data_IF_771913370034
#
_entry.id   IF_771913370034
#
_cell.length_a   1.000
_cell.length_b   1.000
_cell.length_c   1.000
_cell.angle_alpha   90.00
_cell.angle_beta   90.00
_cell.angle_gamma   90.00
#
_symmetry.space_group_name_H-M   'P 1'
#
loop_
_entity.id
_entity.type
_entity.pdbx_description
1 polymer ?
#
# COMPACT_ATOMS: atom_id res chain seq x y z
N UNK A 1 -49.54 25.43 34.06
CA UNK A 1 -49.97 25.39 33.06
C UNK A 1 -51.21 26.22 32.14
N UNK A 2 -51.24 27.38 32.03
CA UNK A 2 -52.32 28.03 31.77
C UNK A 2 -52.52 27.55 30.38
N UNK A 3 -53.67 27.65 30.15
CA UNK A 3 -54.67 26.92 28.87
C UNK A 3 -54.31 28.03 27.74
N UNK A 4 -54.00 29.55 27.55
CA UNK A 4 -53.80 30.45 26.62
C UNK A 4 -52.10 29.35 25.85
N UNK A 5 -51.18 29.15 27.25
CA UNK A 5 -49.83 28.36 26.23
C UNK A 5 -50.35 27.11 25.40
N UNK A 6 -51.13 26.34 26.50
CA UNK A 6 -51.41 24.78 25.67
C UNK A 6 -52.58 25.24 24.34
N UNK A 7 -53.17 26.08 24.06
CA UNK A 7 -54.09 26.87 22.68
C UNK A 7 -53.11 27.15 21.57
N UNK A 8 -51.93 27.76 22.42
CA UNK A 8 -50.90 28.31 21.14
C UNK A 8 -50.20 27.09 20.52
N UNK A 9 -49.78 25.69 21.23
CA UNK A 9 -49.15 24.43 21.26
C UNK A 9 -50.01 23.85 20.48
N UNK A 10 -51.29 24.14 20.40
CA UNK A 10 -52.34 23.41 20.06
C UNK A 10 -52.66 23.78 18.85
N UNK A 11 -52.75 24.67 18.44
CA UNK A 11 -52.66 25.32 17.15
C UNK A 11 -52.56 24.71 16.04
N UNK A 12 -54.05 24.03 15.41
CA UNK A 12 -54.08 23.20 14.05
C UNK A 12 -54.20 21.70 14.55
N UNK A 13 -53.71 21.13 15.59
CA UNK A 13 -53.18 19.81 15.88
C UNK A 13 -54.75 19.34 17.27
N UNK A 14 -54.73 18.22 17.17
CA UNK A 14 -55.72 17.78 17.99
C UNK A 14 -55.34 16.75 19.00
N UNK A 15 -54.17 17.28 19.27
CA UNK A 15 -53.37 16.41 20.32
C UNK A 15 -51.70 16.77 20.54
N UNK A 16 -51.42 17.10 21.80
CA UNK A 16 -49.95 17.22 21.93
C UNK A 16 -49.32 16.80 23.11
N UNK A 17 -48.27 16.01 23.28
CA UNK A 17 -48.02 15.39 23.98
C UNK A 17 -46.26 15.74 24.42
N UNK A 18 -46.02 15.79 25.94
CA UNK A 18 -44.44 15.63 26.48
C UNK A 18 -44.09 14.46 27.21
N UNK A 19 -42.89 14.38 26.73
CA UNK A 19 -42.28 12.60 27.53
C UNK A 19 -40.76 13.42 28.44
N UNK A 20 -41.28 12.88 30.05
CA UNK A 20 -40.38 13.35 31.13
C UNK A 20 -40.11 11.70 31.81
N UNK A 21 -38.77 12.24 32.41
CA UNK A 21 -38.71 11.13 33.68
C UNK A 21 -39.78 11.35 34.68
N UNK A 22 -40.30 10.69 35.56
CA UNK A 22 -40.96 10.78 36.58
C UNK A 22 -41.03 9.85 37.67
N UNK A 23 -40.53 9.99 39.02
CA UNK A 23 -40.93 8.98 40.28
C UNK A 23 -42.12 7.87 39.48
N UNK A 24 -41.41 6.77 39.33
CA UNK A 24 -42.64 5.50 39.67
C UNK A 24 -43.82 5.42 41.01
N UNK A 25 -44.53 6.19 40.18
CA UNK A 25 -46.12 6.27 41.05
C UNK A 25 -46.78 5.40 41.31
N UNK A 26 -46.36 4.11 40.16
CA UNK A 26 -47.26 2.96 40.42
C UNK A 26 -46.92 1.88 40.94
N UNK A 27 -45.58 1.75 41.15
CA UNK A 27 -44.91 0.66 42.06
C UNK A 27 -45.32 0.69 43.68
N UNK A 28 -45.52 -0.11 44.45
CA UNK A 28 -45.29 0.02 46.05
C UNK A 28 -44.29 -0.36 46.63
N UNK A 29 -42.86 -0.29 45.44
CA UNK A 29 -41.70 -0.64 46.34
C UNK A 29 -41.00 0.18 46.32
N UNK A 30 -40.19 0.79 47.65
CA UNK A 30 -39.71 1.51 48.24
C UNK A 30 -38.62 1.75 47.47
N UNK A 31 -38.08 1.56 45.85
CA UNK A 31 -37.64 1.95 45.27
C UNK A 31 -37.88 3.22 44.53
N UNK A 32 -37.11 3.84 44.49
CA UNK A 32 -37.60 5.07 43.97
C UNK A 32 -36.82 5.11 42.16
N UNK A 33 -37.64 3.96 41.24
CA UNK A 33 -36.77 4.18 40.23
C UNK A 33 -37.66 4.73 38.94
N UNK A 34 -36.98 5.84 38.58
CA UNK A 34 -37.71 6.48 37.76
C UNK A 34 -38.44 5.56 36.02
N UNK A 35 -39.42 6.46 35.76
CA UNK A 35 -39.90 5.94 34.72
C UNK A 35 -40.23 6.72 33.67
N UNK A 36 -40.12 6.64 32.47
CA UNK A 36 -40.44 7.70 31.29
C UNK A 36 -42.07 7.47 31.27
N UNK A 37 -42.76 8.61 31.28
CA UNK A 37 -44.13 8.86 31.00
C UNK A 37 -44.32 10.38 30.36
N UNK A 38 -45.48 9.85 29.65
CA UNK A 38 -46.13 10.74 28.75
C UNK A 38 -47.53 10.80 28.89
N UNK A 39 -47.34 12.65 29.08
CA UNK A 39 -48.39 13.53 29.28
C UNK A 39 -49.06 13.87 28.15
N UNK A 40 -50.20 13.83 27.42
CA UNK A 40 -50.99 14.12 26.73
C UNK A 40 -52.02 15.30 26.91
N UNK A 41 -51.78 16.11 26.17
CA UNK A 41 -52.95 17.01 26.03
C UNK A 41 -54.16 16.77 24.64
N UNK A 42 -55.02 16.63 25.18
CA UNK A 42 -56.38 16.42 23.58
C UNK A 42 -57.08 17.35 23.85
N UNK A 43 -57.48 18.08 22.90
CA UNK A 43 -58.58 18.94 22.41
C UNK A 43 -59.63 17.99 22.63
N UNK A 44 -60.94 18.89 23.85
CA UNK A 44 -61.99 18.14 24.03
C UNK A 44 -63.42 19.10 23.84
N UNK A 45 -63.12 20.08 22.63
CA UNK A 45 -64.08 21.18 22.16
C UNK A 45 -63.10 22.36 22.03
N UNK A 46 -63.66 23.25 20.85
CA UNK A 46 -63.45 24.67 20.92
C UNK A 46 -64.76 25.44 20.71
N UNK A 47 -64.64 26.66 20.94
CA UNK A 47 -65.65 27.56 20.87
C UNK A 47 -65.80 28.05 19.38
N UNK A 48 -66.66 29.10 19.20
CA UNK A 48 -67.24 29.78 18.06
C UNK A 48 -65.79 30.10 16.78
N UNK A 49 -64.96 31.02 18.07
CA UNK A 49 -63.67 31.59 17.82
C UNK A 49 -62.76 31.09 17.71
N UNK A 50 -62.70 29.38 17.94
CA UNK A 50 -61.60 28.97 17.80
C UNK A 50 -60.61 28.49 18.93
N UNK A 51 -60.92 28.75 20.63
CA UNK A 51 -60.60 29.15 21.06
C UNK A 51 -60.65 27.68 22.05
N UNK A 52 -60.07 27.22 22.61
CA UNK A 52 -59.98 25.03 23.70
C UNK A 52 -61.28 25.87 24.70
N UNK A 53 -62.05 25.22 24.65
CA UNK A 53 -62.80 25.16 26.11
C UNK A 53 -62.77 24.26 26.91
N UNK A 54 -62.21 23.03 26.34
CA UNK A 54 -61.52 21.83 27.07
C UNK A 54 -60.50 21.22 26.85
N UNK A 55 -59.47 20.48 27.83
CA UNK A 55 -58.72 19.80 27.13
C UNK A 55 -59.09 18.72 28.60
N UNK A 56 -58.70 17.36 27.42
CA UNK A 56 -58.35 16.37 28.37
C UNK A 56 -56.79 16.26 28.79
N UNK A 57 -56.08 15.65 29.84
CA UNK A 57 -55.24 15.22 30.44
C UNK A 57 -54.99 13.84 30.38
N UNK A 58 -54.09 13.21 29.99
CA UNK A 58 -54.24 11.90 30.08
C UNK A 58 -52.07 11.68 30.55
N UNK A 59 -51.96 10.91 31.63
CA UNK A 59 -50.46 10.32 31.41
C UNK A 59 -50.54 8.73 31.42
N UNK A 60 -49.76 8.74 30.85
CA UNK A 60 -49.69 7.20 30.56
C UNK A 60 -47.98 6.42 30.87
N UNK A 61 -47.50 5.69 31.28
CA UNK A 61 -46.26 5.37 31.41
C UNK A 61 -45.51 4.36 30.05
N UNK A 62 -44.66 5.14 29.57
CA UNK A 62 -44.09 4.55 28.08
C UNK A 62 -42.88 3.82 28.46
N UNK A 63 -42.31 3.73 29.79
CA UNK A 63 -41.16 3.04 30.00
C UNK A 63 -40.42 2.01 29.39
N UNK A 64 -41.36 1.11 29.15
CA UNK A 64 -40.84 -0.54 28.37
C UNK A 64 -40.88 0.16 26.36
N UNK A 65 -41.43 1.27 26.04
CA UNK A 65 -41.58 1.71 24.72
C UNK A 65 -40.27 2.60 24.33
N UNK A 66 -40.08 3.45 25.12
CA UNK A 66 -38.76 4.28 25.50
C UNK A 66 -37.74 3.88 25.48
N UNK A 67 -37.36 2.98 26.49
CA UNK A 67 -36.24 2.01 26.32
C UNK A 67 -36.15 1.18 25.01
N UNK A 68 -37.34 0.93 24.39
CA UNK A 68 -37.03 0.49 23.05
C UNK A 68 -36.53 1.17 21.80
N UNK A 69 -37.34 2.04 22.14
CA UNK A 69 -36.73 3.24 21.51
C UNK A 69 -34.93 3.52 21.16
N UNK A 70 -34.93 4.04 22.72
CA UNK A 70 -33.50 4.44 22.86
C UNK A 70 -32.52 3.29 22.54
N UNK A 71 -32.72 2.25 22.71
CA UNK A 71 -31.64 0.65 22.36
C UNK A 71 -31.63 0.74 21.02
N UNK A 72 -32.95 0.89 19.63
CA UNK A 72 -32.84 1.13 19.23
C UNK A 72 -32.40 1.75 17.89
N UNK A 73 -32.16 2.91 18.45
CA UNK A 73 -31.29 4.41 17.90
C UNK A 73 -29.94 3.91 18.24
N UNK A 74 -29.75 3.41 19.69
CA UNK A 74 -28.08 3.27 19.90
C UNK A 74 -27.71 2.16 19.29
N UNK A 75 -28.29 0.79 18.72
CA UNK A 75 -27.49 -0.13 17.61
C UNK A 75 -27.81 0.71 16.69
N UNK A 76 -28.53 1.77 15.62
CA UNK A 76 -28.53 2.18 14.39
C UNK A 76 -27.00 3.12 14.60
N UNK A 77 -27.10 3.43 15.75
CA UNK A 77 -25.98 4.36 15.85
C UNK A 77 -24.31 3.73 15.88
N UNK A 78 -24.00 2.86 16.52
CA UNK A 78 -23.52 1.84 16.31
C UNK A 78 -23.24 1.17 15.28
N UNK A 79 -24.29 0.52 14.31
CA UNK A 79 -24.38 -0.06 13.08
C UNK A 79 -23.61 1.01 12.05
N UNK A 80 -24.26 2.14 11.99
CA UNK A 80 -23.88 3.51 11.10
C UNK A 80 -22.04 3.90 11.46
N UNK A 81 -21.95 3.90 12.56
CA UNK A 81 -20.05 3.83 12.94
C UNK A 81 -19.44 2.59 12.85
N UNK A 82 -19.98 1.51 12.83
CA UNK A 82 -19.10 0.51 12.27
C UNK A 82 -19.45 0.30 10.51
N UNK A 83 -20.04 1.31 10.00
CA UNK A 83 -20.27 0.95 8.60
C UNK A 83 -19.54 1.95 7.96
N UNK A 84 -18.93 3.16 8.16
CA UNK A 84 -18.29 4.43 8.50
C UNK A 84 -16.36 3.48 8.32
N UNK A 85 -16.32 3.10 9.52
CA UNK A 85 -15.14 2.48 9.97
C UNK A 85 -14.51 1.40 8.44
N UNK A 86 -15.28 0.66 8.02
CA UNK A 86 -15.21 -0.70 6.84
C UNK A 86 -15.21 0.30 5.52
N UNK A 87 -16.34 1.43 5.56
CA UNK A 87 -15.82 2.13 4.07
C UNK A 87 -14.64 2.80 4.54
N UNK A 88 -13.80 3.36 5.29
CA UNK A 88 -12.75 3.66 5.52
C UNK A 88 -11.46 3.19 4.85
N UNK A 89 -11.96 1.66 5.41
CA UNK A 89 -10.44 0.91 5.49
C UNK A 89 -10.62 0.07 4.13
N UNK A 90 -11.65 0.14 3.43
CA UNK A 90 -12.35 -0.45 1.78
C UNK A 90 -11.49 0.62 0.92
N UNK A 91 -12.23 2.18 1.14
CA UNK A 91 -11.18 3.38 0.92
C UNK A 91 -9.35 3.74 0.41
N UNK A 92 -9.10 2.97 1.59
CA UNK A 92 -7.62 2.61 1.95
C UNK A 92 -6.89 1.58 1.10
N UNK A 93 -8.11 0.59 0.94
CA UNK A 93 -7.34 -0.52 0.71
C UNK A 93 -7.16 0.10 -0.99
N UNK A 94 -8.43 0.46 -1.65
CA UNK A 94 -8.20 0.37 -2.99
C UNK A 94 -7.25 1.73 -3.38
N UNK A 95 -7.30 2.76 -2.77
CA UNK A 95 -5.92 3.68 -2.56
C UNK A 95 -4.59 3.16 -2.53
N UNK A 96 -4.24 1.89 -1.71
CA UNK A 96 -2.87 1.12 -2.13
C UNK A 96 -3.03 0.51 -3.44
N UNK A 97 -4.07 -0.06 -3.53
CA UNK A 97 -4.00 -0.88 -5.01
C UNK A 97 -3.63 -0.04 -5.87
N UNK A 98 -4.25 0.92 -5.76
CA UNK A 98 -4.42 2.24 -7.33
C UNK A 98 -2.94 2.57 -7.34
N UNK A 99 -2.22 2.97 -6.47
CA UNK A 99 -0.98 3.40 -5.98
C UNK A 99 0.49 2.15 -6.42
N UNK A 100 -0.30 0.96 -6.45
CA UNK A 100 0.64 -0.28 -6.89
C UNK A 100 0.52 -0.65 -8.17
N UNK A 101 -1.07 0.27 -8.84
CA UNK A 101 -1.11 0.05 -10.18
C UNK A 101 -0.43 1.01 -10.88
N UNK A 102 0.22 1.77 -10.18
CA UNK A 102 1.24 3.09 -10.76
C UNK A 102 2.34 2.22 -11.04
N UNK A 103 2.98 1.48 -10.04
CA UNK A 103 4.23 0.90 -10.02
C UNK A 103 4.54 -0.07 -10.91
N UNK A 104 3.80 -1.11 -11.19
CA UNK A 104 3.45 -2.31 -12.28
C UNK A 104 2.53 -2.46 -13.28
N UNK A 105 2.91 -2.62 -14.12
CA UNK A 105 2.21 -2.68 -15.53
C UNK A 105 1.02 -3.80 -15.02
N UNK A 106 1.73 -4.71 -14.24
CA UNK A 106 0.61 -5.79 -14.12
C UNK A 106 0.70 -6.47 -12.80
N UNK A 107 -0.46 -6.65 -11.73
CA UNK A 107 -0.04 -8.03 -10.45
C UNK A 107 -0.75 -8.83 -10.51
N UNK A 108 -0.39 -9.90 -10.18
CA UNK A 108 -1.16 -11.40 -10.07
C UNK A 108 -1.00 -11.63 -8.27
N UNK A 109 -2.50 -12.43 -8.16
CA UNK A 109 -2.14 -12.85 -6.33
C UNK A 109 -2.35 -14.12 -6.84
N UNK A 110 -0.96 -14.91 -5.80
CA UNK A 110 -0.59 -16.30 -6.54
C UNK A 110 -1.17 -16.86 -4.93
N UNK A 111 -2.16 -18.14 -5.16
CA UNK A 111 -2.23 -19.00 -3.74
C UNK A 111 -2.25 -20.68 -4.04
N UNK A 112 -1.04 -20.84 -3.10
CA UNK A 112 -0.35 -21.91 -3.54
C UNK A 112 -1.24 -23.33 -2.97
N UNK A 113 -1.49 -22.95 -1.81
CA UNK A 113 -2.48 -23.75 -0.72
C UNK A 113 -4.20 -24.57 -1.63
N UNK A 114 -4.31 -22.75 -2.30
CA UNK A 114 -5.65 -23.54 -2.97
C UNK A 114 -5.55 -23.78 -4.52
N UNK A 115 -4.74 -23.79 -4.88
CA UNK A 115 -3.90 -23.78 -6.03
C UNK A 115 -4.63 -22.61 -7.25
N UNK A 116 -4.77 -21.28 -6.78
CA UNK A 116 -5.17 -20.38 -7.54
C UNK A 116 -4.67 -19.89 -8.08
N UNK A 117 -4.93 -18.29 -8.75
CA UNK A 117 -4.19 -16.98 -9.73
C UNK A 117 -5.57 -16.66 -10.04
N UNK A 118 -5.36 -15.13 -9.53
CA UNK A 118 -6.31 -14.15 -10.25
C UNK A 118 -5.23 -12.52 -10.04
N UNK A 119 -5.57 -12.10 -11.38
CA UNK A 119 -5.32 -10.98 -11.78
C UNK A 119 -6.04 -9.72 -10.76
N UNK A 120 -5.07 -9.05 -10.20
CA UNK A 120 -5.32 -7.83 -9.37
C UNK A 120 -5.53 -6.61 -10.27
N UNK A 121 -4.55 -6.33 -10.98
CA UNK A 121 -3.89 -5.00 -11.54
C UNK A 121 -3.86 -5.35 -12.86
N UNK A 122 -4.05 -4.83 -14.26
CA UNK A 122 -3.72 -4.87 -15.63
C UNK A 122 -4.19 -3.31 -15.82
N UNK A 123 -2.59 -2.60 -16.74
CA UNK A 123 -2.48 -1.43 -17.55
C UNK A 123 -2.74 -1.72 -18.67
N UNK A 124 -2.28 -2.84 -19.44
CA UNK A 124 -2.77 -3.27 -20.90
C UNK A 124 -3.81 -4.25 -20.90
N UNK A 125 -4.78 -3.44 -21.80
CA UNK A 125 -6.52 -3.17 -22.18
C UNK A 125 -6.52 -4.38 -22.54
N UNK A 126 -5.96 -5.93 -22.12
CA UNK A 126 -6.66 -7.45 -22.13
C UNK A 126 -8.00 -7.07 -21.59
N UNK A 127 -9.36 -6.70 -21.53
CA UNK A 127 -10.39 -6.66 -20.79
C UNK A 127 -10.79 -7.34 -19.87
N UNK A 128 -11.09 -9.13 -19.95
CA UNK A 128 -12.10 -9.81 -19.89
C UNK A 128 -11.56 -10.57 -18.43
N UNK A 129 -10.49 -10.36 -17.83
CA UNK A 129 -10.39 -11.49 -16.38
C UNK A 129 -10.19 -10.45 -15.29
N UNK A 130 -10.95 -9.14 -14.79
CA UNK A 130 -10.75 -8.92 -13.94
C UNK A 130 -11.18 -9.56 -12.56
N UNK A 131 -10.43 -10.11 -11.47
CA UNK A 131 -10.93 -10.94 -10.31
C UNK A 131 -11.82 -12.46 -10.75
N UNK A 132 -11.37 -12.98 -11.99
CA UNK A 132 -11.57 -14.11 -12.17
C UNK A 132 -10.24 -15.48 -11.44
N UNK A 133 -10.88 -15.79 -10.97
CA UNK A 133 -9.78 -17.43 -10.44
C UNK A 133 -9.58 -18.08 -11.72
N UNK A 134 -8.26 -18.07 -11.54
CA UNK A 134 -7.99 -19.20 -12.51
C UNK A 134 -7.15 -20.68 -11.60
N UNK A 135 -6.69 -21.62 -12.47
CA UNK A 135 -6.25 -22.97 -11.89
C UNK A 135 -4.63 -22.27 -11.88
N UNK A 136 -3.98 -22.16 -11.01
CA UNK A 136 -2.95 -22.00 -10.70
C UNK A 136 -1.81 -22.70 -12.05
N UNK A 137 -1.54 -23.68 -12.54
CA UNK A 137 -0.64 -23.84 -13.66
C UNK A 137 -0.95 -23.58 -14.75
N UNK A 138 -2.56 -23.30 -14.98
CA UNK A 138 -3.23 -23.23 -16.07
C UNK A 138 -2.62 -21.46 -16.52
N UNK A 139 -2.97 -20.39 -15.33
CA UNK A 139 -3.14 -18.82 -15.08
C UNK A 139 -1.33 -18.65 -15.41
N UNK A 140 -0.46 -19.55 -14.76
CA UNK A 140 0.87 -19.50 -14.88
C UNK A 140 1.49 -19.64 -16.15
N UNK A 141 1.03 -20.62 -17.02
CA UNK A 141 1.81 -20.75 -18.74
C UNK A 141 0.71 -19.90 -19.40
N UNK A 142 -0.18 -19.76 -19.09
CA UNK A 142 -1.02 -18.40 -19.84
C UNK A 142 -0.14 -17.41 -19.49
N UNK A 143 -0.15 -16.70 -18.46
CA UNK A 143 0.50 -15.81 -18.46
C UNK A 143 2.30 -15.57 -19.12
N UNK A 144 3.27 -17.00 -18.91
CA UNK A 144 4.28 -16.51 -19.69
C UNK A 144 4.15 -16.79 -20.61
N UNK A 145 3.59 -17.89 -21.12
CA UNK A 145 3.05 -17.51 -22.73
C UNK A 145 3.00 -16.28 -23.33
N UNK A 146 2.05 -15.47 -23.05
CA UNK A 146 1.37 -14.14 -22.92
C UNK A 146 2.48 -12.95 -23.23
N UNK A 147 3.26 -13.42 -22.06
CA UNK A 147 4.29 -11.82 -21.87
C UNK A 147 5.59 -12.27 -22.57
N UNK A 148 5.75 -13.24 -23.01
CA UNK A 148 7.27 -13.75 -23.14
C UNK A 148 8.22 -13.71 -24.29
N UNK A 149 9.09 -13.81 -24.67
CA UNK A 149 9.69 -14.39 -25.85
C UNK A 149 9.77 -15.46 -25.71
N UNK A 150 9.36 -16.33 -27.15
CA UNK A 150 10.11 -17.94 -27.16
C UNK A 150 10.86 -18.23 -26.09
N UNK A 151 12.11 -17.75 -26.59
CA UNK A 151 13.29 -18.11 -25.87
C UNK A 151 13.73 -17.93 -24.70
N UNK A 152 13.12 -16.96 -23.85
CA UNK A 152 12.66 -16.59 -23.03
C UNK A 152 11.50 -17.19 -21.67
N UNK A 153 10.85 -18.39 -22.84
CA UNK A 153 9.31 -18.48 -21.98
C UNK A 153 9.72 -20.01 -21.01
N UNK A 154 10.92 -20.71 -21.51
CA UNK A 154 11.20 -21.95 -20.43
C UNK A 154 11.82 -21.54 -19.37
N UNK A 155 13.08 -20.70 -19.64
CA UNK A 155 13.56 -19.76 -18.43
C UNK A 155 12.48 -19.31 -17.06
N UNK A 156 11.87 -18.57 -17.50
CA UNK A 156 10.45 -17.34 -16.81
C UNK A 156 9.76 -19.08 -16.12
N UNK A 157 9.04 -19.73 -16.91
CA UNK A 157 8.21 -21.02 -16.55
C UNK A 157 8.97 -21.50 -15.08
N UNK A 158 10.49 -21.77 -15.37
CA UNK A 158 11.07 -22.50 -14.35
C UNK A 158 11.64 -21.28 -13.15
N UNK A 159 11.59 -20.06 -13.56
CA UNK A 159 11.69 -19.17 -12.25
C UNK A 159 10.68 -18.88 -11.53
N UNK A 160 9.51 -19.20 -12.12
CA UNK A 160 7.99 -19.34 -11.27
C UNK A 160 7.21 -19.65 -10.68
N UNK A 161 8.20 -21.30 -10.90
CA UNK A 161 7.61 -22.29 -10.60
C UNK A 161 7.00 -22.45 -8.71
N UNK A 162 6.00 -23.33 -8.64
CA UNK A 162 5.48 -22.31 -7.17
C UNK A 162 5.75 -23.71 -6.41
N UNK A 163 6.12 -24.55 -6.80
CA UNK A 163 6.61 -25.67 -5.63
C UNK A 163 7.69 -25.38 -4.80
N UNK A 164 8.74 -24.82 -5.32
CA UNK A 164 9.68 -23.79 -5.07
C UNK A 164 10.05 -22.37 -4.40
N UNK A 165 9.25 -22.00 -4.46
CA UNK A 165 8.94 -20.34 -4.27
C UNK A 165 8.76 -20.15 -2.92
N UNK A 166 8.33 -20.92 -1.95
CA UNK A 166 8.48 -21.21 -0.53
C UNK A 166 9.75 -20.82 0.48
N UNK A 167 10.76 -22.36 -0.51
CA UNK A 167 12.03 -22.13 0.21
C UNK A 167 13.13 -21.31 -0.51
N UNK A 168 12.81 -20.63 -1.82
CA UNK A 168 13.64 -19.70 -2.29
C UNK A 168 13.38 -18.30 -1.46
N UNK A 169 12.45 -18.07 -0.59
CA UNK A 169 11.45 -16.83 -0.34
C UNK A 169 12.04 -16.86 1.24
N UNK A 170 12.38 -17.89 1.67
CA UNK A 170 12.46 -17.70 3.32
C UNK A 170 13.94 -16.65 3.34
N UNK A 171 14.59 -16.63 2.97
CA UNK A 171 15.57 -15.75 3.35
C UNK A 171 15.54 -14.46 2.57
N UNK A 172 14.90 -14.16 1.57
CA UNK A 172 14.93 -13.14 0.36
C UNK A 172 13.41 -12.80 0.92
N UNK A 173 13.65 -10.94 0.79
CA UNK A 173 11.90 -10.52 1.20
C UNK A 173 11.29 -10.58 -0.94
N UNK A 174 11.88 -10.17 -1.78
CA UNK A 174 11.40 -10.77 -3.04
C UNK A 174 12.60 -10.94 -3.69
N UNK A 175 11.90 -12.05 -5.13
CA UNK A 175 13.58 -12.23 -5.97
C UNK A 175 13.16 -12.10 -7.18
N UNK A 176 13.44 -11.02 -8.45
CA UNK A 176 13.69 -10.62 -9.43
C UNK A 176 13.68 -11.47 -10.95
N UNK A 177 13.06 -11.55 -11.48
CA UNK A 177 13.98 -12.02 -13.02
C UNK A 177 13.26 -11.01 -14.18
N UNK A 178 14.33 -11.02 -14.68
CA UNK A 178 14.61 -10.17 -16.29
C UNK A 178 14.49 -10.56 -17.38
N UNK A 179 13.91 -10.20 -18.28
CA UNK A 179 13.59 -11.85 -19.26
C UNK A 179 13.10 -10.25 -20.84
N UNK A 180 12.88 -10.92 -21.87
CA UNK A 180 12.81 -10.04 -23.07
C UNK A 180 11.26 -10.52 -23.26
N UNK A 181 10.68 -9.20 -23.47
CA UNK A 181 8.90 -9.46 -23.97
C UNK A 181 8.73 -9.31 -25.34
N UNK A 182 7.28 -9.93 -25.44
CA UNK A 182 7.08 -10.47 -27.00
C UNK A 182 7.27 -8.81 -27.97
N UNK A 183 7.57 -7.68 -27.52
CA UNK A 183 8.00 -6.38 -27.86
C UNK A 183 9.37 -5.94 -28.15
N UNK A 184 10.00 -7.40 -27.50
CA UNK A 184 11.85 -7.04 -27.39
C UNK A 184 11.95 -6.05 -26.60
N UNK A 185 11.20 -5.29 -25.56
CA UNK A 185 12.14 -4.83 -24.31
C UNK A 185 11.94 -5.86 -23.42
N UNK A 186 12.49 -4.97 -21.81
CA UNK A 186 13.02 -5.41 -21.32
C UNK A 186 11.89 -5.37 -19.95
N UNK A 187 11.21 -6.64 -19.69
CA UNK A 187 10.48 -6.58 -18.52
C UNK A 187 10.84 -7.35 -17.42
N UNK A 188 10.41 -7.18 -16.12
CA UNK A 188 10.72 -7.51 -15.02
C UNK A 188 9.47 -8.13 -14.15
N UNK A 189 9.84 -9.49 -13.82
CA UNK A 189 8.97 -10.08 -13.07
C UNK A 189 9.40 -9.80 -11.33
N UNK A 190 8.73 -9.67 -10.53
CA UNK A 190 8.99 -9.66 -9.05
C UNK A 190 8.63 -10.49 -8.06
N UNK A 191 8.93 -11.84 -7.62
CA UNK A 191 7.85 -12.66 -6.85
C UNK A 191 8.33 -11.89 -5.56
N UNK A 192 6.95 -11.24 -4.80
CA UNK A 192 7.07 -10.87 -3.55
C UNK A 192 5.70 -11.61 -2.52
N UNK A 193 6.74 -12.72 -1.22
CA UNK A 193 5.63 -13.14 -0.45
C UNK A 193 4.88 -12.71 0.44
N UNK A 194 3.54 -13.01 0.55
CA UNK A 194 2.50 -12.60 1.34
C UNK A 194 2.83 -13.10 2.60
N UNK A 195 3.51 -12.69 3.76
CA UNK A 195 3.31 -13.41 4.85
C UNK A 195 2.56 -13.50 6.09
N UNK A 196 1.89 -15.16 5.27
CA UNK A 196 0.90 -15.30 6.62
C UNK A 196 1.48 -15.60 8.42
N UNK A 197 0.30 -14.72 9.22
CA UNK A 197 1.19 -14.62 10.76
C UNK A 197 1.91 -16.44 10.99
N UNK A 198 1.86 -17.38 10.26
CA UNK A 198 1.99 -18.21 10.42
C UNK A 198 4.26 -19.05 9.83
N UNK A 199 4.97 -17.69 9.22
CA UNK A 199 6.07 -17.42 8.78
C UNK A 199 5.85 -18.45 7.98
N UNK A 200 5.22 -19.47 6.96
CA UNK A 200 5.39 -20.03 5.78
C UNK A 200 4.40 -19.47 4.86
N UNK A 201 5.39 -18.48 3.55
CA UNK A 201 3.99 -18.21 2.80
C UNK A 201 3.68 -19.14 1.78
N UNK A 202 2.69 -19.53 2.05
CA UNK A 202 1.65 -19.88 0.94
C UNK A 202 1.04 -18.70 -0.49
N UNK A 203 1.45 -17.53 -0.25
CA UNK A 203 0.36 -16.67 -1.04
C UNK A 203 1.78 -15.94 -1.32
N UNK A 204 1.59 -15.58 -2.64
CA UNK A 204 2.46 -14.18 -2.78
C UNK A 204 2.03 -13.67 -4.29
N UNK A 205 2.50 -12.28 -4.80
CA UNK A 205 2.41 -11.40 -5.26
C UNK A 205 2.98 -11.72 -6.55
N UNK A 206 2.70 -11.60 -7.65
CA UNK A 206 3.71 -11.57 -9.34
C UNK A 206 3.51 -9.99 -9.72
N UNK A 207 4.61 -9.39 -9.77
CA UNK A 207 4.54 -7.60 -10.12
C UNK A 207 5.04 -7.47 -11.15
N UNK A 208 4.75 -7.47 -12.84
CA UNK A 208 5.29 -7.19 -13.77
C UNK A 208 5.32 -5.92 -13.78
N UNK A 209 6.59 -5.60 -14.27
CA UNK A 209 7.16 -3.93 -14.55
C UNK A 209 7.82 -3.83 -15.87
N UNK A 210 8.07 -2.96 -16.32
CA UNK A 210 8.91 -2.06 -17.45
C UNK A 210 10.11 -1.54 -17.19
N UNK A 211 11.29 -2.69 -17.21
CA UNK A 211 12.67 -2.28 -17.44
C UNK A 211 13.44 -1.62 -18.17
N UNK A 212 12.99 -1.66 -19.43
CA UNK A 212 13.56 -1.59 -20.70
C UNK A 212 14.65 -0.18 -20.22
N UNK A 213 13.94 0.80 -19.76
CA UNK A 213 15.24 2.17 -19.94
C UNK A 213 16.03 1.93 -18.99
N UNK A 214 15.75 1.50 -17.92
CA UNK A 214 16.53 1.14 -16.76
C UNK A 214 17.46 0.01 -17.13
N UNK A 215 17.79 -0.96 -18.02
CA UNK A 215 18.12 -2.11 -18.76
C UNK A 215 19.02 -1.83 -19.83
N UNK A 216 18.78 -0.03 -20.53
CA UNK A 216 19.39 -0.07 -21.91
C UNK A 216 20.21 1.08 -20.85
N UNK A 217 20.23 1.50 -19.71
CA UNK A 217 20.67 2.55 -19.19
C UNK A 217 22.11 2.16 -18.93
N UNK A 218 21.62 0.76 -18.28
CA UNK A 218 22.88 -0.07 -17.63
C UNK A 218 23.57 -0.12 -18.54
N UNK A 219 23.28 -1.06 -19.70
CA UNK A 219 23.51 -1.51 -21.04
C UNK A 219 25.06 -0.21 -21.65
N UNK A 220 24.19 1.14 -21.38
CA UNK A 220 25.07 1.94 -22.50
C UNK A 220 26.09 2.29 -21.34
N UNK A 221 26.22 2.47 -20.31
CA UNK A 221 27.11 2.79 -19.05
C UNK A 221 28.28 1.60 -19.01
N UNK A 222 28.11 0.15 -19.45
CA UNK A 222 28.96 -0.82 -19.51
C UNK A 222 29.42 -0.59 -20.33
N UNK A 223 28.96 -0.52 -21.41
CA UNK A 223 29.63 -0.41 -22.85
C UNK A 223 30.63 1.12 -23.04
N UNK A 224 30.46 2.02 -22.51
CA UNK A 224 31.33 2.99 -22.34
C UNK A 224 32.38 2.57 -21.19
N UNK A 225 31.91 2.38 -20.53
CA UNK A 225 33.31 2.00 -19.96
C UNK A 225 34.38 0.61 -20.41
N UNK A 226 33.35 0.05 -21.15
CA UNK A 226 34.03 -0.94 -21.92
C UNK A 226 34.93 -0.24 -22.99
N UNK A 227 34.13 0.29 -23.41
CA UNK A 227 35.10 0.98 -24.28
C UNK A 227 36.53 2.14 -24.30
N UNK A 228 36.34 2.72 -22.54
CA UNK A 228 37.30 3.31 -22.07
C UNK A 228 37.85 2.83 -22.26
N UNK A 229 37.83 1.52 -21.30
CA UNK A 229 38.81 0.51 -20.99
C UNK A 229 39.57 -0.26 -21.80
N UNK A 230 38.74 -0.45 -23.07
CA UNK A 230 39.98 -0.68 -24.37
C UNK A 230 41.10 0.35 -24.61
N UNK A 231 40.97 1.43 -24.24
CA UNK A 231 42.11 2.50 -24.82
C UNK A 231 42.80 3.11 -23.79
N UNK A 232 42.68 2.64 -22.52
CA UNK A 232 43.58 2.95 -21.50
C UNK A 232 43.70 1.60 -20.52
N UNK A 233 44.95 1.54 -20.07
CA UNK A 233 45.72 0.74 -19.34
C UNK A 233 45.30 0.24 -17.94
N UNK A 234 44.58 1.53 -17.21
CA UNK A 234 43.50 1.73 -15.90
C UNK A 234 42.48 2.65 -16.10
N UNK A 235 41.06 2.30 -15.72
CA UNK A 235 40.01 2.79 -15.62
C UNK A 235 39.21 2.56 -14.49
N UNK A 236 39.36 3.79 -13.61
CA UNK A 236 38.40 3.94 -12.61
C UNK A 236 37.09 4.38 -12.18
N UNK A 237 36.02 4.46 -11.50
CA UNK A 237 35.45 5.41 -11.08
C UNK A 237 35.35 5.86 -9.98
N UNK A 238 34.81 7.21 -9.53
CA UNK A 238 35.31 7.22 -8.59
C UNK A 238 33.53 8.18 -8.14
N UNK A 239 33.27 8.07 -6.38
CA UNK A 239 32.01 8.09 -6.26
C UNK A 239 32.32 9.65 -5.75
N UNK A 240 32.06 10.96 -5.76
CA UNK A 240 31.98 11.83 -5.06
C UNK A 240 31.41 12.29 -3.23
N UNK A 241 30.55 11.44 -3.48
CA UNK A 241 29.72 11.42 -2.37
C UNK A 241 30.51 10.44 -1.05
N UNK A 242 30.62 9.60 -1.89
CA UNK A 242 31.42 8.07 -1.09
C UNK A 242 32.70 8.77 -0.95
N UNK A 243 33.90 8.95 -2.14
CA UNK A 243 35.40 8.76 -1.99
C UNK A 243 35.57 7.49 -2.12
N UNK A 244 34.68 6.46 -2.83
CA UNK A 244 35.13 5.19 -3.11
C UNK A 244 35.31 5.20 -4.32
N UNK A 245 36.82 4.62 -4.96
CA UNK A 245 37.19 4.39 -6.07
C UNK A 245 36.97 2.73 -6.58
N UNK A 246 35.79 2.70 -7.69
CA UNK A 246 35.55 0.98 -8.03
C UNK A 246 36.62 0.91 -9.28
N UNK A 247 37.50 0.18 -9.58
CA UNK A 247 38.36 -0.46 -10.72
C UNK A 247 37.37 -1.07 -11.68
N UNK A 248 37.17 -0.49 -12.67
CA UNK A 248 36.58 -1.47 -14.12
C UNK A 248 37.74 -1.99 -15.21
N UNK A 249 39.32 -1.33 -15.08
CA UNK A 249 40.44 -2.40 -15.47
C UNK A 249 41.17 -1.76 -15.02
N UNK A 250 42.43 -2.58 -14.76
CA UNK A 250 43.98 -2.52 -14.26
C UNK A 250 44.60 -2.88 -14.97
N UNK A 251 46.03 -2.52 -15.81
CA UNK A 251 47.05 -3.34 -16.24
C UNK A 251 47.67 -4.41 -15.26
N UNK A 252 48.23 -5.21 -15.92
CA UNK A 252 49.24 -6.38 -15.60
C UNK A 252 49.73 -6.59 -14.47
N UNK A 253 50.47 -4.95 -14.42
CA UNK A 253 51.72 -4.87 -13.78
C UNK A 253 51.26 -3.93 -12.23
N UNK A 254 49.94 -2.88 -12.28
CA UNK A 254 49.78 -2.16 -11.57
C UNK A 254 48.80 -2.87 -10.37
N UNK A 255 47.68 -4.36 -11.39
CA UNK A 255 47.16 -5.39 -10.73
C UNK A 255 48.44 -6.21 -9.46
N UNK A 256 49.40 -6.74 -9.88
CA UNK A 256 50.20 -7.32 -8.91
C UNK A 256 50.57 -6.50 -7.84
N UNK A 257 50.90 -5.21 -7.96
CA UNK A 257 51.16 -4.23 -7.41
C UNK A 257 49.91 -3.51 -6.11
N UNK A 258 48.43 -3.74 -6.32
CA UNK A 258 47.96 -2.66 -5.83
C UNK A 258 46.59 -3.32 -5.82
N UNK A 259 46.24 -4.33 -6.10
CA UNK A 259 44.79 -4.97 -6.26
C UNK A 259 44.22 -5.04 -5.00
N UNK A 260 44.43 -4.88 -3.84
CA UNK A 260 44.06 -5.10 -2.40
C UNK A 260 43.74 -3.64 -2.25
N UNK A 261 44.56 -2.47 -2.17
CA UNK A 261 44.71 -1.44 -2.14
C UNK A 261 43.61 -0.63 -2.83
N UNK A 262 43.33 -1.05 -4.16
CA UNK A 262 42.70 -0.32 -5.37
C UNK A 262 40.73 -1.02 -5.19
N UNK A 263 41.26 -2.17 -5.22
CA UNK A 263 39.69 -2.97 -5.35
C UNK A 263 39.08 -2.58 -3.90
N UNK A 264 39.12 -2.02 -3.09
CA UNK A 264 38.49 -1.52 -1.83
C UNK A 264 38.75 0.06 -1.02
N UNK A 265 39.73 0.44 -1.63
CA UNK A 265 40.10 1.49 -1.32
C UNK A 265 39.77 3.00 -1.12
N UNK A 266 39.93 3.75 -0.27
CA UNK A 266 39.57 5.18 -0.44
C UNK A 266 40.58 5.69 -1.40
N UNK A 267 39.71 6.76 -2.53
CA UNK A 267 40.23 7.39 -3.78
C UNK A 267 41.62 7.94 -3.35
N UNK A 268 41.34 8.89 -2.51
CA UNK A 268 42.65 9.78 -1.88
C UNK A 268 44.00 8.73 -1.20
N UNK A 269 43.29 7.97 -0.38
CA UNK A 269 44.61 6.99 0.03
C UNK A 269 45.29 6.34 -1.68
N UNK A 270 44.36 5.73 -2.26
CA UNK A 270 44.94 4.62 -3.31
C UNK A 270 45.13 6.12 -4.62
N UNK A 271 45.24 7.34 -4.54
CA UNK A 271 45.82 8.46 -5.45
C UNK A 271 47.28 8.64 -4.69
N UNK A 272 47.29 8.78 -3.47
CA UNK A 272 48.65 9.03 -2.82
C UNK A 272 49.34 7.99 -2.76
N UNK A 273 49.64 7.00 -3.01
CA UNK A 273 49.98 5.79 -2.94
C UNK A 273 50.44 5.40 -4.29
N UNK A 274 49.48 5.89 -5.34
CA UNK A 274 49.70 5.42 -6.64
C UNK A 274 51.17 6.59 -6.73
N UNK A 275 51.01 7.52 -6.90
CA UNK A 275 51.91 8.60 -7.41
C UNK A 275 52.71 8.95 -6.52
N UNK A 276 53.05 8.59 -5.60
CA UNK A 276 54.32 7.85 -4.22
C UNK A 276 55.06 6.81 -5.12
N UNK A 277 54.21 5.84 -5.72
CA UNK A 277 55.29 4.61 -5.84
C UNK A 277 55.57 4.71 -7.53
N UNK A 278 54.68 5.57 -8.44
CA UNK A 278 55.00 5.01 -9.80
C UNK A 278 55.01 6.78 -10.30
N UNK A 279 55.21 7.36 -10.25
CA UNK A 279 55.64 9.16 -10.32
C UNK A 279 56.74 9.50 -10.00
N UNK A 280 57.81 9.76 -10.54
CA UNK A 280 58.72 10.36 -9.97
C UNK A 280 58.68 11.82 -9.17
N UNK A 281 59.84 11.91 -8.21
CA UNK A 281 59.38 12.89 -7.38
C UNK A 281 59.32 14.51 -8.12
N UNK A 282 59.68 15.06 -9.49
CA UNK A 282 59.48 15.87 -10.03
C UNK A 282 58.12 16.24 -10.43
N UNK A 283 57.50 15.63 -10.91
CA UNK A 283 56.14 15.37 -11.53
C UNK A 283 55.34 14.94 -10.16
N UNK A 284 55.61 14.87 -8.94
CA UNK A 284 54.14 14.56 -8.00
C UNK A 284 53.31 15.44 -7.64
N UNK A 285 53.69 16.78 -7.58
CA UNK A 285 53.27 18.05 -7.50
C UNK A 285 51.92 18.17 -8.55
N UNK A 286 51.76 17.58 -9.54
CA UNK A 286 50.45 17.44 -10.67
C UNK A 286 49.64 16.69 -10.13
N UNK A 287 49.71 15.92 -9.26
CA UNK A 287 48.96 14.91 -8.70
C UNK A 287 47.92 15.37 -7.81
N UNK A 288 48.58 16.70 -7.26
CA UNK A 288 47.84 17.42 -5.94
C UNK A 288 46.71 18.05 -6.22
N UNK A 289 46.46 18.46 -7.72
CA UNK A 289 45.51 18.92 -8.23
C UNK A 289 44.40 17.99 -8.21
N UNK A 290 44.22 16.18 -8.49
CA UNK A 290 43.49 15.59 -8.66
C UNK A 290 43.34 14.36 -7.01
N UNK A 291 44.08 15.20 -6.03
CA UNK A 291 43.99 14.03 -4.49
C UNK A 291 42.77 13.97 -4.23
N UNK A 292 41.51 14.75 -4.44
CA UNK A 292 40.30 14.34 -4.04
C UNK A 292 39.43 14.08 -4.93
N UNK A 293 38.49 13.96 -4.70
CA UNK A 293 37.43 13.66 -6.15
C UNK A 293 36.50 14.73 -6.33
N UNK A 294 36.34 15.71 -5.41
CA UNK A 294 36.05 17.11 -5.51
C UNK A 294 36.85 18.05 -6.32
N UNK A 295 37.99 18.06 -6.21
CA UNK A 295 39.52 18.18 -7.06
C UNK A 295 39.09 17.83 -8.07
N UNK A 296 38.83 16.96 -8.79
CA UNK A 296 38.66 15.86 -10.22
C UNK A 296 37.73 16.22 -10.96
N UNK A 297 36.64 16.91 -10.25
CA UNK A 297 35.40 17.24 -10.99
C UNK A 297 35.28 18.93 -10.97
N UNK A 298 36.07 19.68 -9.94
CA UNK A 298 36.22 21.26 -10.25
C UNK A 298 37.22 21.83 -11.34
#
# INVERSE_FOLDING_TARGET
VNLDTINERMEGKKKIYLEYLSPAFLNKTDKKEEQWTRCSFIDGGRDEEGNLIHVFFAVEAIHNDKIRELEALEKEKKAKEHLEVLLKEEQRHSAIIEAMGNAFDSLYFIDIENKTMRRVISQTGYHDSYGIEEDLESGINNLVYSIAKKEEAAPLLEFVQPMGLPKRLKEDKLINHDFQNKDNRWSRLSIIPINNKKGDASTFLFALSDVDNEIKNIKIKNNVIQALSSSYENVYAVSEETGIAICFRMGKEIEKLYYDSFSKGNYEDNIKTYYKNEVIEEDRHLFYAIETPSKVLS
#
